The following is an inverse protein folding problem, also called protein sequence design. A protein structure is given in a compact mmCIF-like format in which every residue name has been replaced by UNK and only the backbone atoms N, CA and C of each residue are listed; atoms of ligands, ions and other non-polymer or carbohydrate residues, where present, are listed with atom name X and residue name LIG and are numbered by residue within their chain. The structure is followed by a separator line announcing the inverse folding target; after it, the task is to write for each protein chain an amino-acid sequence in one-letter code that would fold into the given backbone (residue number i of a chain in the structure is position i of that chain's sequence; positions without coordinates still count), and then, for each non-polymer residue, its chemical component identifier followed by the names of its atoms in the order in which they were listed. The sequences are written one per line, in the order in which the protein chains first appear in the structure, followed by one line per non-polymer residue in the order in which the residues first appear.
data_IF_287711743428
#
_entry.id   IF_287711743428
#
_cell.length_a   1.000
_cell.length_b   1.000
_cell.length_c   1.000
_cell.angle_alpha   90.00
_cell.angle_beta   90.00
_cell.angle_gamma   90.00
#
_symmetry.space_group_name_H-M   'P 1'
#
loop_
_entity.id
_entity.type
_entity.pdbx_description
1 polymer ?
#
# COMPACT_ATOMS: atom_id res chain seq x y z
N UNK A 1 6.31 -20.15 3.04
CA UNK A 1 7.52 -19.68 2.74
C UNK A 1 8.82 -20.22 2.15
N UNK A 2 8.44 -21.62 2.82
CA UNK A 2 9.24 -22.70 2.91
C UNK A 2 9.64 -23.07 0.86
N UNK A 3 8.68 -23.19 0.47
CA UNK A 3 9.20 -23.19 -1.06
C UNK A 3 10.12 -22.32 -1.41
N UNK A 4 9.67 -20.91 -1.70
CA UNK A 4 10.85 -19.88 -2.14
C UNK A 4 12.36 -20.23 -0.76
N UNK A 5 12.25 -19.98 0.15
CA UNK A 5 13.39 -20.78 0.74
C UNK A 5 14.32 -21.99 0.47
N UNK A 6 13.50 -22.76 -0.08
CA UNK A 6 13.93 -24.34 -0.08
C UNK A 6 14.63 -23.93 -1.85
N UNK A 7 14.08 -23.24 -2.80
CA UNK A 7 14.61 -22.73 -4.21
C UNK A 7 15.98 -21.91 -3.51
N UNK A 8 15.98 -21.16 -2.99
CA UNK A 8 16.77 -20.12 -2.64
C UNK A 8 18.05 -20.93 -2.10
N UNK A 9 17.84 -21.87 -0.75
CA UNK A 9 18.89 -23.02 -0.33
C UNK A 9 19.73 -23.69 -1.63
N UNK A 10 18.40 -24.12 -2.81
CA UNK A 10 18.91 -25.34 -3.35
C UNK A 10 19.62 -24.67 -4.41
N UNK A 11 19.58 -23.31 -4.78
CA UNK A 11 20.25 -23.09 -6.11
C UNK A 11 21.27 -21.75 -5.51
N UNK A 12 21.04 -21.13 -4.58
CA UNK A 12 22.17 -20.06 -4.05
C UNK A 12 22.72 -20.20 -2.13
N UNK A 13 21.75 -20.30 -1.90
CA UNK A 13 22.63 -20.43 -0.07
C UNK A 13 23.34 -21.47 0.10
N UNK A 14 22.96 -22.77 -0.31
CA UNK A 14 23.71 -23.95 0.16
C UNK A 14 24.87 -23.86 -0.88
N UNK A 15 24.67 -23.06 -1.82
CA UNK A 15 26.54 -23.70 -2.85
C UNK A 15 27.13 -22.32 -2.62
N UNK A 16 26.79 -21.68 -2.69
CA UNK A 16 27.85 -20.03 -2.20
C UNK A 16 27.68 -19.18 -1.18
N UNK A 17 26.80 -19.37 -0.17
CA UNK A 17 26.55 -18.56 0.64
C UNK A 17 26.97 -19.33 2.22
N UNK A 18 26.65 -20.17 2.39
CA UNK A 18 26.59 -21.28 4.11
C UNK A 18 27.50 -22.62 3.49
N UNK A 19 28.65 -22.42 4.39
CA UNK A 19 29.13 -23.81 4.78
C UNK A 19 28.34 -25.05 4.82
N UNK A 20 29.13 -25.95 3.88
CA UNK A 20 28.60 -27.50 4.80
C UNK A 20 28.03 -27.80 5.68
N UNK A 21 29.13 -27.45 6.68
CA UNK A 21 28.82 -27.91 8.44
C UNK A 21 27.34 -27.05 8.62
N UNK A 22 26.51 -26.56 8.00
CA UNK A 22 25.77 -25.59 8.57
C UNK A 22 24.04 -25.92 7.70
N UNK A 23 23.13 -27.09 8.42
CA UNK A 23 22.19 -27.35 7.50
C UNK A 23 20.95 -26.60 7.42
N UNK A 24 20.17 -26.98 6.70
CA UNK A 24 19.42 -26.32 5.51
C UNK A 24 18.28 -26.18 7.09
N UNK A 25 18.16 -27.29 7.87
CA UNK A 25 17.02 -26.68 8.86
C UNK A 25 17.36 -26.11 10.11
N UNK A 26 18.98 -25.66 9.98
CA UNK A 26 18.54 -24.78 11.24
C UNK A 26 18.50 -23.61 11.44
N UNK A 27 17.83 -23.60 12.67
CA UNK A 27 16.92 -22.37 12.73
C UNK A 27 17.58 -20.90 12.24
N UNK A 28 19.01 -21.19 12.65
CA UNK A 28 19.72 -19.13 12.61
C UNK A 28 19.57 -18.67 11.12
N UNK A 29 20.05 -20.27 9.97
CA UNK A 29 20.32 -20.22 8.78
C UNK A 29 18.78 -19.74 8.22
N UNK A 30 17.67 -20.07 8.26
CA UNK A 30 16.58 -20.29 8.19
C UNK A 30 16.08 -18.60 8.24
N UNK A 31 16.19 -18.05 9.22
CA UNK A 31 15.77 -16.83 9.83
C UNK A 31 16.79 -15.83 8.97
N UNK A 32 18.13 -16.02 8.81
CA UNK A 32 18.98 -15.11 8.38
C UNK A 32 18.58 -15.42 6.74
N UNK A 33 18.33 -16.61 6.27
CA UNK A 33 17.56 -17.02 4.74
C UNK A 33 16.41 -15.81 4.62
N UNK A 34 15.34 -15.74 5.06
CA UNK A 34 13.81 -15.35 5.06
C UNK A 34 14.35 -13.88 5.14
N UNK A 35 15.00 -13.56 6.53
CA UNK A 35 15.23 -11.86 6.13
C UNK A 35 16.07 -10.99 4.67
N UNK A 36 16.71 -12.27 4.37
CA UNK A 36 17.22 -11.86 2.83
C UNK A 36 16.16 -11.71 1.85
N UNK A 37 15.44 -12.56 2.07
CA UNK A 37 14.90 -13.20 0.98
C UNK A 37 13.49 -12.13 1.07
N UNK A 38 13.08 -11.85 2.29
CA UNK A 38 11.78 -11.06 2.43
C UNK A 38 12.10 -9.86 2.25
N UNK A 39 13.42 -9.15 2.22
CA UNK A 39 13.76 -7.90 2.13
C UNK A 39 13.72 -7.70 0.44
N UNK A 40 14.77 -8.37 -0.08
CA UNK A 40 14.93 -8.45 -1.24
C UNK A 40 13.52 -8.74 -2.38
N UNK A 41 12.90 -9.58 -1.94
CA UNK A 41 11.25 -10.00 -2.41
C UNK A 41 10.32 -9.00 -2.14
N UNK A 42 10.48 -8.25 -1.11
CA UNK A 42 9.64 -6.66 -0.77
C UNK A 42 10.17 -5.43 -1.94
N UNK A 43 11.27 -5.15 -1.70
CA UNK A 43 12.24 -4.23 -2.63
C UNK A 43 11.91 -5.13 -4.41
N UNK A 44 11.65 -5.87 -4.69
CA UNK A 44 11.54 -5.91 -6.10
C UNK A 44 10.17 -5.78 -6.75
N UNK A 45 8.96 -6.79 -5.54
CA UNK A 45 7.93 -6.46 -5.75
C UNK A 45 7.08 -4.73 -6.24
N UNK A 46 8.09 -4.25 -4.67
CA UNK A 46 7.43 -2.78 -4.73
C UNK A 46 7.98 -1.41 -5.71
N UNK A 47 9.38 -1.96 -5.41
CA UNK A 47 10.10 -1.18 -7.26
C UNK A 47 9.76 -1.83 -8.19
N UNK A 48 9.06 -2.47 -8.49
CA UNK A 48 9.04 -2.99 -9.85
C UNK A 48 7.75 -3.09 -10.42
N UNK A 49 6.97 -3.59 -9.52
CA UNK A 49 5.34 -3.33 -9.34
C UNK A 49 4.69 -1.49 -9.97
N UNK A 50 6.12 -0.98 -8.62
CA UNK A 50 5.32 0.48 -8.40
C UNK A 50 5.95 1.39 -9.71
N UNK A 51 7.50 0.55 -10.63
CA UNK A 51 7.63 1.18 -11.84
C UNK A 51 6.88 0.80 -12.72
N UNK A 52 5.94 0.05 -12.89
CA UNK A 52 5.34 -0.48 -13.82
C UNK A 52 4.06 0.06 -13.93
N UNK A 53 3.32 0.26 -12.48
CA UNK A 53 1.93 1.14 -12.44
C UNK A 53 2.72 2.67 -12.58
N UNK A 54 3.66 3.40 -12.30
CA UNK A 54 3.96 4.43 -12.58
C UNK A 54 4.34 4.82 -14.05
N UNK A 55 4.82 3.88 -15.00
CA UNK A 55 5.08 4.40 -16.38
C UNK A 55 3.91 4.24 -17.12
N UNK A 56 3.03 3.04 -16.31
CA UNK A 56 2.03 2.63 -18.01
C UNK A 56 0.54 2.88 -17.36
N UNK A 57 0.32 3.49 -15.95
CA UNK A 57 -0.96 3.78 -14.93
C UNK A 57 -1.70 5.20 -14.45
N UNK A 58 -0.02 5.49 -13.40
CA UNK A 58 -0.67 6.70 -13.53
C UNK A 58 -0.48 7.72 -13.73
N UNK A 59 -1.72 8.36 -13.55
CA UNK A 59 -1.81 9.75 -14.31
C UNK A 59 -1.01 10.84 -13.74
N UNK A 60 0.00 10.97 -14.77
CA UNK A 60 1.33 11.97 -14.30
C UNK A 60 0.67 13.63 -14.11
N UNK A 61 -0.98 13.70 -14.53
CA UNK A 61 -1.35 15.31 -14.68
C UNK A 61 -1.47 15.42 -13.01
N UNK A 62 -1.49 14.33 -11.94
CA UNK A 62 -1.59 14.68 -10.60
C UNK A 62 -0.92 15.34 -9.96
N UNK A 63 0.82 15.51 -11.00
CA UNK A 63 1.90 15.50 -10.46
C UNK A 63 1.35 17.59 -10.53
N UNK A 64 0.80 17.86 -10.91
CA UNK A 64 0.38 19.11 -11.38
C UNK A 64 -0.40 19.83 -9.58
N UNK A 65 -1.47 18.83 -9.38
CA UNK A 65 -1.98 19.12 -7.46
C UNK A 65 -1.35 20.14 -7.05
N UNK A 66 -1.37 21.25 -6.67
CA UNK A 66 -0.96 22.00 -5.21
C UNK A 66 -0.41 21.36 -3.87
N UNK A 67 -1.12 19.96 -3.96
CA UNK A 67 -1.40 19.32 -3.07
C UNK A 67 0.03 18.04 -3.27
N UNK A 68 0.62 17.81 -4.44
CA UNK A 68 1.63 17.34 -4.71
C UNK A 68 2.91 17.55 -4.60
N UNK A 69 3.84 16.84 -3.50
CA UNK A 69 4.94 17.42 -2.73
C UNK A 69 6.45 17.42 -3.59
N UNK A 70 6.89 18.54 -4.07
CA UNK A 70 8.09 18.65 -4.37
C UNK A 70 9.04 17.24 -3.87
N UNK A 71 9.50 16.97 -5.57
CA UNK A 71 10.39 15.56 -5.08
C UNK A 71 9.38 14.42 -4.35
N UNK A 72 8.14 14.22 -4.69
CA UNK A 72 7.03 13.61 -3.82
C UNK A 72 7.68 11.79 -3.87
N UNK A 73 7.77 11.52 -5.26
CA UNK A 73 7.94 10.30 -5.61
C UNK A 73 9.09 9.63 -4.84
N UNK A 74 10.53 10.65 -5.23
CA UNK A 74 12.21 10.10 -4.63
C UNK A 74 11.74 9.93 -3.01
N UNK A 75 10.65 10.69 -2.46
CA UNK A 75 10.65 10.92 -0.83
C UNK A 75 9.57 9.49 -0.51
N UNK A 76 8.53 8.87 -1.14
CA UNK A 76 7.88 7.92 -1.09
C UNK A 76 8.93 6.58 -1.36
N UNK A 77 9.78 6.45 -2.41
CA UNK A 77 10.36 5.31 -2.38
C UNK A 77 11.48 5.44 -1.38
N UNK A 78 12.07 6.80 -0.77
CA UNK A 78 13.02 6.36 0.26
C UNK A 78 12.58 6.24 0.88
N UNK A 79 11.39 6.64 2.20
CA UNK A 79 10.46 6.15 3.19
C UNK A 79 10.36 4.60 2.99
N UNK A 80 9.90 4.53 1.82
CA UNK A 80 9.21 2.53 1.98
C UNK A 80 10.44 1.94 2.08
N UNK A 81 11.60 2.07 1.55
CA UNK A 81 12.68 1.48 1.67
C UNK A 81 13.46 1.20 2.89
N UNK A 82 13.60 2.29 3.37
CA UNK A 82 13.70 2.69 5.22
C UNK A 82 13.11 1.99 5.74
N UNK A 83 11.66 1.74 5.21
CA UNK A 83 10.41 0.98 6.60
C UNK A 83 10.56 -0.24 6.81
N UNK A 84 10.85 -0.90 5.10
CA UNK A 84 10.68 -2.43 5.04
C UNK A 84 11.55 -3.33 5.29
N UNK A 85 12.49 -2.82 5.82
CA UNK A 85 13.96 -3.64 6.95
C UNK A 85 13.31 -4.39 8.27
N UNK A 86 12.61 -2.95 8.57
CA UNK A 86 11.97 -2.96 10.38
C UNK A 86 10.36 -3.51 9.91
N UNK A 87 9.90 -3.59 8.85
CA UNK A 87 8.24 -4.41 8.49
C UNK A 87 8.73 -5.82 8.96
N UNK A 88 9.99 -6.47 7.75
CA UNK A 88 10.44 -7.30 7.59
C UNK A 88 10.69 -8.22 9.16
N UNK A 89 11.30 -7.77 10.14
CA UNK A 89 11.66 -8.47 11.53
C UNK A 89 10.30 -9.15 11.86
N UNK A 90 8.98 -8.64 12.64
CA UNK A 90 8.04 -9.19 12.69
C UNK A 90 7.17 -9.99 11.72
N UNK A 91 7.59 -9.94 10.59
CA UNK A 91 7.10 -11.05 9.70
C UNK A 91 8.03 -12.14 8.87
N UNK A 92 8.92 -11.59 9.37
CA UNK A 92 10.09 -13.24 9.51
C UNK A 92 10.14 -13.83 10.46
N UNK A 93 9.59 -13.91 11.60
CA UNK A 93 9.01 -14.36 12.57
C UNK A 93 7.87 -15.27 12.68
N UNK A 94 7.05 -14.74 11.60
CA UNK A 94 5.42 -15.69 10.88
C UNK A 94 5.99 -16.18 9.78
N UNK A 95 6.97 -15.95 8.82
CA UNK A 95 7.39 -17.02 8.18
C UNK A 95 7.98 -18.31 8.75
N UNK A 96 9.43 -17.97 9.65
CA UNK A 96 9.67 -18.71 10.20
C UNK A 96 8.94 -19.51 11.24
N UNK A 97 7.81 -19.51 11.51
CA UNK A 97 6.71 -20.34 12.16
C UNK A 97 6.21 -20.89 11.19
N UNK A 98 5.58 -20.48 9.93
CA UNK A 98 5.65 -21.04 8.10
C UNK A 98 6.53 -22.39 8.34
N UNK A 99 7.94 -22.11 7.93
CA UNK A 99 8.67 -23.08 7.71
C UNK A 99 9.17 -24.02 8.73
N UNK A 100 8.74 -23.58 10.22
CA UNK A 100 8.64 -24.86 10.90
C UNK A 100 6.91 -25.73 11.26
N UNK A 101 6.31 -25.82 10.25
CA UNK A 101 5.19 -26.26 10.38
C UNK A 101 3.87 -26.14 11.15
N UNK A 102 3.70 -24.39 11.65
CA UNK A 102 2.96 -24.14 12.78
C UNK A 102 1.68 -23.97 11.81
N UNK A 103 1.88 -23.23 10.68
CA UNK A 103 0.75 -23.08 9.46
C UNK A 103 0.15 -24.41 8.84
N UNK A 104 -1.34 -23.71 8.39
CA UNK A 104 -1.95 -24.57 7.90
C UNK A 104 -1.69 -25.09 6.36
N UNK A 105 -0.74 -24.66 5.94
CA UNK A 105 -0.15 -24.74 4.22
C UNK A 105 -0.18 -26.18 4.22
N UNK A 106 -0.86 -26.03 2.78
CA UNK A 106 -0.77 -27.50 2.09
C UNK A 106 -0.04 -27.58 0.87
N UNK A 107 0.63 -28.57 0.15
CA UNK A 107 1.06 -29.00 -1.23
C UNK A 107 -0.01 -29.06 -1.76
N UNK A 108 -0.48 -30.18 -1.76
CA UNK A 108 -1.18 -30.40 -3.07
C UNK A 108 -2.68 -30.16 -2.89
N UNK A 109 -3.24 -29.88 -3.88
CA UNK A 109 -4.64 -29.23 -4.31
C UNK A 109 -5.54 -30.43 -3.70
N UNK A 110 -5.70 -32.11 -4.02
CA UNK A 110 -6.02 -32.91 -3.05
C UNK A 110 -5.97 -33.14 -1.87
N UNK A 111 -5.02 -32.59 -0.90
CA UNK A 111 -4.95 -32.34 0.38
C UNK A 111 -6.48 -31.57 0.93
N UNK A 112 -7.11 -30.73 0.04
CA UNK A 112 -8.26 -29.98 0.25
C UNK A 112 -9.30 -31.13 0.28
N UNK A 113 -10.35 -31.26 1.28
CA UNK A 113 -11.58 -32.06 1.10
C UNK A 113 -12.57 -31.53 -0.31
N UNK A 114 -12.23 -30.48 -0.47
CA UNK A 114 -13.14 -30.04 -1.33
C UNK A 114 -12.07 -29.69 -3.13
N UNK A 115 -11.06 -30.54 -3.04
CA UNK A 115 -9.81 -30.05 -3.92
C UNK A 115 -10.17 -28.86 -4.50
N UNK A 116 -10.25 -28.40 -6.46
CA UNK A 116 -10.33 -27.25 -6.87
C UNK A 116 -11.61 -26.41 -6.42
N UNK A 117 -12.28 -26.92 -5.93
CA UNK A 117 -13.17 -25.72 -5.63
C UNK A 117 -13.16 -25.15 -4.46
N UNK A 118 -12.48 -26.15 -3.48
CA UNK A 118 -11.38 -25.72 -2.22
C UNK A 118 -11.07 -24.76 -2.28
N UNK A 119 -10.06 -24.50 -3.49
CA UNK A 119 -8.84 -23.08 -3.77
C UNK A 119 -9.76 -21.80 -4.14
N UNK A 120 -10.99 -21.81 -4.62
CA UNK A 120 -11.49 -21.11 -4.82
C UNK A 120 -12.33 -20.51 -3.79
N UNK A 121 -12.98 -21.27 -2.72
CA UNK A 121 -13.62 -20.64 -1.24
C UNK A 121 -12.41 -20.18 -0.52
N UNK A 122 -11.19 -20.87 -0.56
CA UNK A 122 -9.82 -19.97 0.20
C UNK A 122 -9.59 -18.70 -0.70
N UNK A 123 -9.47 -18.53 -1.80
CA UNK A 123 -9.48 -17.23 -2.09
C UNK A 123 -10.46 -16.34 -1.88
N UNK A 124 -11.44 -16.75 -1.99
CA UNK A 124 -12.48 -15.71 -1.61
C UNK A 124 -12.78 -16.06 -0.03
N UNK A 125 -12.62 -15.94 0.89
CA UNK A 125 -12.68 -16.46 2.38
C UNK A 125 -11.29 -15.39 2.64
N UNK A 126 -9.91 -15.87 2.40
CA UNK A 126 -9.12 -14.75 1.95
C UNK A 126 -9.42 -13.36 2.01
N UNK A 127 -9.83 -13.18 1.01
CA UNK A 127 -10.20 -12.17 0.50
C UNK A 127 -11.36 -10.83 1.63
N UNK A 128 -12.42 -11.81 1.88
CA UNK A 128 -12.91 -11.23 2.80
C UNK A 128 -12.24 -10.97 4.13
N UNK A 129 -11.73 -12.15 4.71
CA UNK A 129 -10.69 -11.87 5.97
C UNK A 129 -10.31 -10.93 5.77
N UNK A 130 -9.03 -10.64 4.82
CA UNK A 130 -7.60 -10.02 4.74
C UNK A 130 -8.72 -8.56 5.00
N UNK A 131 -9.89 -8.06 3.98
CA UNK A 131 -10.75 -7.39 4.07
C UNK A 131 -11.04 -6.40 5.04
N UNK A 132 -12.04 -7.61 5.98
CA UNK A 132 -12.28 -6.95 7.19
C UNK A 132 -11.29 -6.69 8.17
N UNK A 133 -10.17 -7.32 8.60
CA UNK A 133 -9.31 -7.20 8.98
C UNK A 133 -7.99 -5.98 9.06
N UNK A 134 -7.99 -5.59 7.58
CA UNK A 134 -7.53 -4.07 7.37
C UNK A 134 -8.76 -3.45 7.81
N UNK A 135 -9.65 -2.95 7.58
CA UNK A 135 -10.33 -2.42 7.66
C UNK A 135 -10.56 -1.65 9.02
N UNK A 136 -10.67 -2.76 9.88
CA UNK A 136 -10.51 -2.21 11.62
C UNK A 136 -9.25 -1.82 12.00
N UNK A 137 -8.06 -2.18 11.72
CA UNK A 137 -6.50 -2.15 11.58
C UNK A 137 -6.46 -0.49 11.64
N UNK A 138 -7.05 -0.46 10.10
CA UNK A 138 -7.41 0.88 9.09
C UNK A 138 -7.79 1.71 9.75
N UNK A 139 -9.26 1.49 10.47
CA UNK A 139 -9.89 2.61 11.18
C UNK A 139 -8.94 2.85 12.80
N UNK A 140 -8.23 1.79 13.38
CA UNK A 140 -7.98 1.89 14.11
C UNK A 140 -6.15 2.59 14.21
N UNK A 141 -5.94 2.75 12.88
CA UNK A 141 -4.76 3.77 12.86
C UNK A 141 -4.87 4.78 12.76
N UNK A 142 -6.22 5.24 12.29
CA UNK A 142 -7.09 6.50 12.30
C UNK A 142 -7.64 7.15 13.27
N UNK A 143 -7.39 6.39 14.53
CA UNK A 143 -7.46 6.96 15.78
C UNK A 143 -6.60 8.54 16.69
N UNK A 144 -7.43 8.86 17.05
CA UNK A 144 -6.68 10.19 17.47
C UNK A 144 -5.15 10.25 18.10
N UNK A 145 -5.38 9.18 19.20
CA UNK A 145 -3.78 8.57 19.73
C UNK A 145 -3.10 8.13 19.34
N UNK A 146 -3.53 7.46 17.69
CA UNK A 146 -2.26 6.41 17.25
C UNK A 146 -2.12 7.00 15.92
N UNK A 147 -2.95 8.06 14.95
CA UNK A 147 -2.77 8.22 13.96
C UNK A 147 -1.54 9.09 13.92
N UNK A 148 -1.48 10.17 14.77
CA UNK A 148 -0.24 11.34 14.66
C UNK A 148 1.07 10.48 14.30
N UNK A 149 1.49 9.30 15.26
CA UNK A 149 2.35 8.60 15.54
C UNK A 149 2.83 7.82 13.87
N UNK A 150 1.84 6.85 13.82
CA UNK A 150 2.03 5.58 12.62
C UNK A 150 1.51 6.02 11.33
N UNK A 151 0.02 6.77 11.49
CA UNK A 151 -0.36 6.79 10.50
C UNK A 151 -1.07 8.23 9.46
N UNK A 152 -0.14 9.11 10.25
CA UNK A 152 -0.12 10.28 10.14
C UNK A 152 1.00 10.63 8.81
N UNK A 153 2.62 9.63 8.62
CA UNK A 153 3.37 9.55 7.93
C UNK A 153 3.15 9.50 6.60
N UNK A 154 2.53 8.25 6.31
CA UNK A 154 1.40 7.99 5.08
C UNK A 154 0.50 8.72 4.27
N UNK A 155 -0.31 9.57 5.45
CA UNK A 155 -0.91 10.90 4.92
C UNK A 155 -0.41 11.95 4.50
N UNK A 156 0.71 11.96 4.83
CA UNK A 156 1.23 13.28 3.90
C UNK A 156 1.12 13.25 2.50
N UNK A 157 1.07 12.16 2.15
CA UNK A 157 1.04 11.76 0.29
C UNK A 157 -0.46 12.40 0.03
N UNK A 158 -1.45 13.56 0.11
CA UNK A 158 -2.75 13.61 0.08
C UNK A 158 -2.65 13.21 -1.79
N UNK A 159 -2.04 13.73 -2.32
CA UNK A 159 -2.05 12.85 -3.66
C UNK A 159 -1.47 11.76 -3.86
N UNK A 160 -1.62 10.86 -3.51
CA UNK A 160 -0.56 9.65 -4.17
C UNK A 160 0.09 9.47 -4.89
N UNK A 161 1.28 8.92 -5.55
CA UNK A 161 1.96 8.12 -6.27
C UNK A 161 1.71 6.55 -6.31
N UNK A 162 1.65 5.57 -7.04
CA UNK A 162 2.03 4.31 -7.01
C UNK A 162 3.23 4.13 -5.57
N UNK A 163 3.56 5.03 -5.73
CA UNK A 163 5.47 4.54 -5.12
C UNK A 163 4.26 4.99 -3.44
N UNK A 164 3.31 5.72 -2.99
CA UNK A 164 2.86 6.00 -1.28
C UNK A 164 2.36 4.61 -0.92
N UNK A 165 2.42 3.72 -1.82
CA UNK A 165 1.69 2.18 -1.58
C UNK A 165 2.01 1.70 -0.19
N UNK A 166 3.52 1.83 -0.19
CA UNK A 166 4.25 1.56 1.01
C UNK A 166 5.45 2.31 1.61
N UNK A 167 5.08 3.47 1.47
CA UNK A 167 5.79 4.84 2.12
C UNK A 167 4.67 5.20 3.36
N UNK A 168 4.68 4.15 4.05
CA UNK A 168 4.34 4.48 5.45
C UNK A 168 5.33 4.27 6.51
N UNK A 169 4.94 4.09 8.08
CA UNK A 169 5.56 3.47 9.24
C UNK A 169 6.14 2.56 9.34
N UNK A 170 6.59 1.74 9.74
CA UNK A 170 7.21 0.53 10.41
C UNK A 170 5.72 -0.34 10.93
N UNK A 171 5.13 0.39 11.92
CA UNK A 171 4.37 -0.35 12.91
C UNK A 171 3.31 -0.49 11.80
N UNK A 172 2.53 0.61 11.13
CA UNK A 172 1.49 1.05 10.09
C UNK A 172 1.53 -0.45 9.04
N UNK A 173 2.55 -0.49 8.28
CA UNK A 173 3.32 -1.40 7.77
C UNK A 173 2.47 -2.92 7.39
N UNK A 174 3.45 -2.81 9.29
CA UNK A 174 3.09 -4.64 9.38
C UNK A 174 1.80 -4.90 9.92
N UNK A 175 1.14 -3.66 10.61
CA UNK A 175 0.03 -4.41 11.20
C UNK A 175 -0.91 -4.25 9.92
N UNK A 176 -1.14 -3.77 9.21
CA UNK A 176 -1.75 -3.64 7.84
C UNK A 176 -1.31 -5.08 6.76
N UNK A 177 -0.32 -5.46 6.98
CA UNK A 177 -0.09 -6.57 6.27
C UNK A 177 -0.33 -7.81 7.27
N UNK A 178 -0.72 -8.05 8.38
CA UNK A 178 -0.66 -8.89 9.32
C UNK A 178 -1.45 -9.90 9.00
N UNK A 179 -3.14 -9.42 9.04
CA UNK A 179 -3.69 -10.15 8.11
C UNK A 179 -3.81 -11.00 6.84
N UNK A 180 -3.05 -11.01 6.19
CA UNK A 180 -2.42 -11.65 4.99
C UNK A 180 -1.63 -12.63 5.41
N UNK A 181 -0.50 -12.70 6.45
CA UNK A 181 0.31 -13.60 7.08
C UNK A 181 -0.60 -14.58 8.09
N UNK A 182 -1.62 -14.14 9.18
CA UNK A 182 -2.33 -14.56 10.08
C UNK A 182 -2.94 -15.64 9.57
N UNK A 183 -3.76 -14.86 8.25
CA UNK A 183 -4.72 -16.36 8.07
C UNK A 183 -4.71 -17.65 7.57
N UNK A 184 -2.91 -18.22 7.00
CA UNK A 184 -3.13 -19.63 6.58
C UNK A 184 -2.70 -20.47 8.32
N UNK A 185 -2.66 -19.63 9.30
CA UNK A 185 -2.27 -20.16 10.63
C UNK A 185 -3.73 -20.42 11.12
N UNK A 186 -4.90 -20.13 10.83
CA UNK A 186 -6.28 -20.00 11.17
C UNK A 186 -7.15 -21.00 9.98
N UNK A 187 -6.72 -20.60 8.82
CA UNK A 187 -7.13 -21.44 7.46
C UNK A 187 -6.38 -22.69 6.92
N UNK A 188 -7.02 -23.50 6.36
CA UNK A 188 -6.12 -24.51 5.34
C UNK A 188 -6.09 -23.61 4.01
N UNK A 189 -4.87 -23.10 3.22
CA UNK A 189 -4.42 -22.38 2.36
C UNK A 189 -3.09 -23.47 1.63
N UNK A 190 -3.42 -23.42 0.21
CA UNK A 190 -3.06 -24.17 -0.68
C UNK A 190 -1.54 -23.61 -1.00
N UNK A 191 -0.33 -23.55 -1.13
CA UNK A 191 0.71 -22.60 -0.94
C UNK A 191 1.10 -21.89 -2.43
N UNK A 192 0.94 -22.45 -3.18
CA UNK A 192 0.96 -21.62 -4.61
C UNK A 192 0.03 -20.80 -4.71
N UNK A 193 -1.29 -21.25 -4.23
CA UNK A 193 -2.22 -20.01 -4.06
C UNK A 193 -2.31 -18.74 -3.21
N UNK A 194 -1.19 -18.93 -1.84
CA UNK A 194 -1.11 -17.96 -0.95
C UNK A 194 0.56 -17.43 -1.82
N UNK A 195 1.16 -17.85 -2.57
CA UNK A 195 1.72 -16.85 -2.88
C UNK A 195 1.13 -16.33 -4.12
N UNK A 196 0.49 -16.74 -4.59
CA UNK A 196 -0.67 -16.06 -6.08
C UNK A 196 -1.08 -14.74 -5.05
N UNK A 197 -1.61 -14.89 -3.91
CA UNK A 197 -2.60 -13.97 -3.62
C UNK A 197 -1.48 -12.89 -2.82
N UNK A 198 -0.32 -13.17 -2.67
CA UNK A 198 0.65 -12.17 -1.54
C UNK A 198 1.13 -11.16 -3.01
N UNK A 199 1.19 -11.58 -4.34
CA UNK A 199 1.42 -10.88 -5.13
C UNK A 199 0.16 -9.79 -5.54
N UNK A 200 -0.41 -10.88 -5.87
CA UNK A 200 -2.17 -9.96 -5.87
C UNK A 200 -2.38 -8.81 -4.74
N UNK A 201 -1.59 -8.95 -3.67
CA UNK A 201 -2.22 -8.15 -3.12
C UNK A 201 -0.86 -6.72 -3.05
N UNK A 202 0.15 -7.05 -3.35
CA UNK A 202 0.90 -6.19 -3.77
C UNK A 202 0.71 -5.24 -5.07
N UNK A 203 0.12 -6.08 -6.07
CA UNK A 203 -0.58 -5.46 -7.49
C UNK A 203 -1.97 -4.33 -6.75
N UNK A 204 -2.59 -4.67 -5.76
CA UNK A 204 -3.69 -4.00 -5.54
C UNK A 204 -3.46 -2.90 -4.76
N UNK A 205 -2.57 -3.19 -4.25
CA UNK A 205 -2.33 -1.91 -3.09
C UNK A 205 -1.39 -0.97 -3.92
N UNK A 206 -0.67 -1.18 -5.07
CA UNK A 206 -0.10 -0.57 -6.00
C UNK A 206 -1.40 0.43 -6.61
N UNK A 207 -1.95 -0.11 -7.27
CA UNK A 207 -3.38 0.05 -7.96
C UNK A 207 -4.09 0.82 -7.28
N UNK A 208 -4.31 0.77 -5.89
CA UNK A 208 -5.35 2.05 -5.76
C UNK A 208 -4.86 3.45 -5.13
N UNK A 209 -3.45 3.80 -5.26
CA UNK A 209 -2.79 4.60 -5.28
C UNK A 209 -2.16 5.67 -6.35
N UNK A 210 -2.78 4.62 -8.00
CA UNK A 210 -2.10 5.17 -9.19
C UNK A 210 -2.70 6.04 -9.77
N UNK A 211 -4.03 6.48 -8.98
CA UNK A 211 -5.10 7.88 -9.28
C UNK A 211 -5.37 7.72 -10.80
N UNK A 212 -5.52 6.34 -11.28
CA UNK A 212 -6.52 5.73 -12.17
C UNK A 212 -7.82 5.22 -11.64
N UNK A 213 -8.87 6.35 -11.58
CA UNK A 213 -10.22 6.31 -11.30
C UNK A 213 -11.51 5.24 -11.98
N UNK A 214 -10.38 4.40 -13.17
CA UNK A 214 -11.69 3.63 -14.22
C UNK A 214 -11.61 2.51 -13.30
N UNK A 215 -12.91 2.68 -12.89
CA UNK A 215 -13.86 1.79 -12.41
C UNK A 215 -15.15 0.90 -13.69
N UNK A 216 -15.51 -0.24 -14.13
CA UNK A 216 -16.91 -0.65 -14.95
C UNK A 216 -17.73 0.15 -13.69
N UNK A 217 -18.52 0.69 -14.34
CA UNK A 217 -19.70 1.08 -13.68
C UNK A 217 -20.80 0.28 -12.26
N UNK A 218 -20.90 -1.02 -12.65
CA UNK A 218 -21.40 -2.21 -11.84
C UNK A 218 -20.92 -2.30 -10.39
N UNK A 219 -19.34 -2.33 -10.88
CA UNK A 219 -18.28 -2.37 -9.53
C UNK A 219 -17.94 -1.25 -8.79
N UNK A 220 -18.56 -0.19 -9.13
CA UNK A 220 -18.17 1.05 -8.53
C UNK A 220 -18.96 1.32 -7.15
N UNK A 221 -20.20 0.40 -7.01
CA UNK A 221 -20.60 0.78 -5.48
C UNK A 221 -20.40 -0.31 -4.46
N UNK A 222 -19.01 -1.32 -5.20
CA UNK A 222 -18.49 -2.19 -4.61
C UNK A 222 -17.18 -2.55 -4.00
N UNK A 223 -16.55 -2.08 -5.55
CA UNK A 223 -14.92 -2.21 -5.23
C UNK A 223 -14.47 -0.80 -4.56
N UNK A 224 -13.48 -0.75 -3.49
CA UNK A 224 -13.24 0.44 -2.74
C UNK A 224 -12.04 0.25 -3.99
N UNK A 225 -11.73 1.13 -4.81
CA UNK A 225 -10.47 1.75 -5.85
C UNK A 225 -10.04 2.40 -5.82
N UNK A 226 -8.69 2.94 -6.81
CA UNK A 226 -7.91 4.35 -6.38
C UNK A 226 -8.60 5.90 -6.04
N UNK A 227 -10.42 5.98 -6.99
CA UNK A 227 -11.17 6.63 -6.66
C UNK A 227 -11.29 7.04 -5.25
N UNK A 228 -11.99 6.11 -4.45
CA UNK A 228 -12.04 5.73 -3.26
C UNK A 228 -10.98 6.09 -2.14
N UNK A 229 -10.05 5.69 -2.43
CA UNK A 229 -8.49 5.91 -1.16
C UNK A 229 -8.09 7.01 -1.74
N UNK A 230 -7.90 7.67 -2.86
CA UNK A 230 -7.27 9.25 -3.12
C UNK A 230 -8.47 9.72 -2.08
N UNK A 231 -10.13 9.83 -2.06
CA UNK A 231 -10.49 10.36 -1.39
C UNK A 231 -10.26 10.19 0.01
N UNK A 232 -9.63 8.91 0.62
CA UNK A 232 -9.29 8.80 1.71
C UNK A 232 -8.11 9.67 2.49
N UNK A 233 -7.21 10.12 1.64
CA UNK A 233 -6.02 10.53 1.02
C UNK A 233 -5.89 12.17 1.90
N UNK A 234 -7.04 12.55 0.81
CA UNK A 234 -8.09 14.18 0.78
C UNK A 234 -8.85 14.34 2.45
N UNK A 235 -9.69 13.40 2.73
CA UNK A 235 -10.46 13.87 3.99
C UNK A 235 -10.12 12.94 5.06
N UNK A 236 -9.50 11.75 5.24
CA UNK A 236 -9.01 11.32 6.52
C UNK A 236 -10.40 9.98 6.42
N UNK A 237 -11.49 10.99 7.23
CA UNK A 237 -12.07 9.82 7.83
C UNK A 237 -12.98 8.89 7.04
N UNK A 238 -12.81 8.92 6.13
CA UNK A 238 -14.06 7.83 5.06
C UNK A 238 -12.86 6.76 4.38
N UNK A 239 -13.78 6.14 3.44
CA UNK A 239 -13.06 4.87 3.27
C UNK A 239 -11.75 3.81 3.12
N UNK A 240 -12.14 3.51 4.53
CA UNK A 240 -11.21 2.42 5.08
C UNK A 240 -10.85 1.36 4.44
N UNK A 241 -11.79 0.41 3.79
CA UNK A 241 -11.80 -0.76 3.24
C UNK A 241 -10.70 -0.98 2.18
N UNK A 242 -9.92 -2.06 2.55
CA UNK A 242 -9.40 -2.47 1.58
C UNK A 242 -9.59 -3.19 -0.27
N UNK A 243 -10.97 -3.56 -0.16
CA UNK A 243 -10.91 -4.08 -1.83
C UNK A 243 -12.65 -3.51 -1.51
N UNK A 244 -12.88 -3.45 -1.01
CA UNK A 244 -14.63 -3.61 -0.85
C UNK A 244 -15.25 -2.94 0.28
N UNK A 245 -15.82 -1.84 -0.41
CA UNK A 245 -16.68 -1.02 0.35
C UNK A 245 -17.93 -1.42 1.69
N UNK A 246 -17.81 -2.69 1.39
CA UNK A 246 -18.80 -3.36 2.32
C UNK A 246 -18.31 -2.95 3.48
N UNK A 247 -16.79 -3.02 4.32
CA UNK A 247 -16.72 -2.97 5.98
C UNK A 247 -17.40 -0.78 5.75
N UNK A 248 -17.04 -0.55 5.17
CA UNK A 248 -17.04 1.26 5.18
C UNK A 248 -18.79 1.62 5.20
N UNK A 249 -19.33 0.58 4.80
CA UNK A 249 -21.19 0.84 4.89
C UNK A 249 -21.17 0.14 6.04
N UNK A 250 -21.08 -0.43 6.58
CA UNK A 250 -21.33 -1.50 7.53
C UNK A 250 -20.81 -0.20 9.02
N UNK A 251 -19.50 0.20 8.88
CA UNK A 251 -19.09 0.76 10.17
C UNK A 251 -19.50 2.23 9.79
N UNK A 252 -20.42 2.92 8.78
CA UNK A 252 -20.74 4.26 8.35
C UNK A 252 -19.57 5.44 8.01
N UNK A 253 -18.64 4.93 7.59
CA UNK A 253 -17.23 5.36 6.86
C UNK A 253 -17.26 5.67 5.72
N UNK A 254 -18.02 5.14 4.76
CA UNK A 254 -18.97 4.96 3.38
C UNK A 254 -18.65 6.50 2.82
N UNK A 255 -17.92 7.04 1.34
CA UNK A 255 -18.25 8.43 0.82
C UNK A 255 -18.14 7.88 -0.48
N UNK A 256 -19.00 8.31 -1.09
CA UNK A 256 -19.21 8.31 -2.84
C UNK A 256 -18.22 8.80 -3.00
N UNK A 257 -16.67 8.55 -4.49
CA UNK A 257 -15.37 9.12 -5.07
C UNK A 257 -16.32 10.44 -5.19
N UNK A 258 -15.41 11.46 -4.75
CA UNK A 258 -15.30 12.70 -5.16
C UNK A 258 -14.99 12.71 -6.92
N UNK A 259 -13.97 11.86 -7.51
CA UNK A 259 -13.73 11.86 -8.91
C UNK A 259 -14.98 11.41 -9.69
N UNK A 260 -15.45 10.14 -9.32
CA UNK A 260 -16.52 9.89 -10.18
C UNK A 260 -17.63 11.16 -10.23
N UNK A 261 -17.57 11.95 -9.71
CA UNK A 261 -18.91 13.46 -9.42
C UNK A 261 -18.40 14.49 -10.28
N UNK A 262 -16.97 14.69 -10.90
CA UNK A 262 -16.55 15.68 -11.49
C UNK A 262 -16.32 16.45 -10.65
N UNK A 263 -15.77 16.26 -9.38
CA UNK A 263 -14.90 17.03 -8.36
C UNK A 263 -13.34 16.41 -7.78
N UNK A 264 -13.11 15.45 -8.05
CA UNK A 264 -11.69 15.27 -7.83
C UNK A 264 -10.56 15.58 -8.10
N UNK A 265 -9.19 15.28 -7.65
CA UNK A 265 -8.06 15.71 -8.13
C UNK A 265 -7.84 16.12 -9.40
N UNK A 266 -8.19 15.30 -10.73
CA UNK A 266 -7.84 16.10 -11.81
C UNK A 266 -8.61 17.25 -12.39
N UNK A 267 -10.12 17.36 -11.58
CA UNK A 267 -11.29 18.07 -12.28
C UNK A 267 -10.96 19.94 -11.38
N UNK A 268 -10.17 19.49 -10.32
CA UNK A 268 -9.16 20.55 -9.63
C UNK A 268 -8.35 21.07 -10.06
N UNK A 269 -7.63 20.47 -11.10
CA UNK A 269 -6.47 20.94 -11.57
C UNK A 269 -7.06 21.55 -13.03
N UNK A 270 -8.06 21.01 -13.86
CA UNK A 270 -9.03 21.42 -15.20
C UNK A 270 -8.77 22.66 -14.66
N UNK A 271 -9.51 23.34 -13.84
CA UNK A 271 -10.37 23.99 -13.22
C UNK A 271 -9.42 25.68 -13.12
N UNK A 272 -8.03 24.94 -12.13
CA UNK A 272 -7.03 26.18 -11.91
C UNK A 272 -6.22 26.69 -13.56
N UNK A 273 -5.94 25.46 -14.71
CA UNK A 273 -5.55 26.00 -15.67
C UNK A 273 -6.75 26.44 -16.67
N UNK A 274 -7.79 26.43 -16.63
CA UNK A 274 -8.50 27.42 -17.11
C UNK A 274 -8.91 28.57 -16.50
N UNK A 275 -9.13 28.36 -15.29
CA UNK A 275 -8.92 30.13 -14.73
C UNK A 275 -7.36 30.81 -14.82
N UNK A 276 -6.26 29.85 -14.66
CA UNK A 276 -5.13 30.95 -14.89
C UNK A 276 -4.89 31.58 -16.97
N UNK A 277 -5.38 30.21 -17.87
CA UNK A 277 -5.98 30.53 -19.37
C UNK A 277 -6.38 31.99 -19.00
N UNK A 278 -7.64 31.55 -18.50
CA UNK A 278 -8.61 32.94 -18.74
C UNK A 278 -8.18 34.56 -17.89
N UNK A 279 -7.15 34.33 -17.21
CA UNK A 279 -6.15 35.65 -16.30
C UNK A 279 -5.67 36.59 -17.69
N UNK A 280 -4.88 35.83 -18.57
CA UNK A 280 -3.69 36.27 -19.73
C UNK A 280 -2.37 35.93 -19.02
N UNK A 281 -1.44 35.79 -19.72
CA UNK A 281 -0.23 36.40 -18.79
C UNK A 281 -0.08 37.33 -18.18
N UNK A 282 0.33 37.50 -16.72
CA UNK A 282 0.69 38.58 -16.14
C UNK A 282 1.70 39.79 -16.48
N UNK A 283 1.03 40.51 -16.96
CA UNK A 283 1.70 41.82 -17.19
C UNK A 283 2.59 42.09 -16.15
N UNK A 284 4.17 42.31 -16.63
CA UNK A 284 5.39 42.43 -15.69
C UNK A 284 5.18 44.07 -15.09
N UNK A 285 4.08 44.26 -14.38
CA UNK A 285 4.14 45.76 -13.53
C UNK A 285 4.66 45.77 -12.30
N UNK A 286 5.66 46.76 -12.41
CA UNK A 286 6.91 46.63 -11.17
C UNK A 286 6.06 46.99 -9.92
N UNK A 287 5.17 47.37 -9.89
CA UNK A 287 3.82 47.82 -8.83
C UNK A 287 3.20 47.08 -7.85
N UNK A 288 3.68 45.93 -8.35
CA UNK A 288 2.65 44.38 -7.44
C UNK A 288 3.83 43.52 -6.78
N UNK A 289 4.83 43.95 -6.28
CA UNK A 289 6.14 43.66 -5.97
C UNK A 289 5.85 44.00 -4.42
N UNK A 290 5.42 45.07 -4.35
CA UNK A 290 5.59 46.09 -3.04
C UNK A 290 4.64 45.72 -1.76
N UNK A 291 2.83 45.74 -2.66
CA UNK A 291 2.16 45.33 -1.69
C UNK A 291 2.28 43.63 -1.09
N UNK A 292 3.20 43.38 -1.85
CA UNK A 292 3.28 41.74 -1.73
C UNK A 292 3.99 41.39 -0.47
N UNK A 293 4.76 42.65 -0.74
CA UNK A 293 6.03 42.20 0.66
C UNK A 293 5.72 43.03 1.94
N UNK A 294 4.96 44.39 1.99
CA UNK A 294 3.91 44.70 2.97
C UNK A 294 3.46 44.08 3.54
N UNK A 295 2.35 43.16 3.26
CA UNK A 295 1.65 42.69 3.78
C UNK A 295 1.89 41.00 4.39
N UNK A 296 3.35 40.41 3.60
CA UNK A 296 4.09 38.97 4.58
C UNK A 296 4.95 40.01 6.04
N UNK A 297 5.25 41.15 5.86
CA UNK A 297 5.50 41.85 7.25
C UNK A 297 4.97 41.79 8.04
N UNK A 298 3.29 42.52 7.93
CA UNK A 298 2.46 42.59 8.70
C UNK A 298 1.69 41.34 9.56
N UNK A 299 2.06 40.38 9.18
CA UNK A 299 1.71 39.08 9.32
C UNK A 299 2.39 38.45 10.62
N UNK A 300 3.69 38.15 10.41
CA UNK A 300 4.61 38.09 10.71
C UNK A 300 4.72 38.95 12.17
N UNK A 301 4.43 39.85 12.18
CA UNK A 301 4.16 40.92 13.85
C UNK A 301 2.99 40.20 14.91
N UNK A 302 2.23 39.87 13.98
CA UNK A 302 0.75 38.71 14.98
C UNK A 302 0.88 37.98 15.34
N UNK A 303 1.94 36.92 14.97
CA UNK A 303 2.06 35.36 15.64
C UNK A 303 3.59 35.82 16.32
N UNK A 304 3.73 36.39 16.85
CA UNK A 304 5.22 36.67 18.18
C UNK A 304 4.42 36.18 19.22
#
# INVERSE_FOLDING_TARGET
MDLVLGVADRFFFSPYVYPASWPEDEPLRQVLGLLVLTNLGAAILYLGLGALSYFLIFNHDLMKHPHFLPNQVQREIKYAMTSLPWISLPTVALFFAEVRGYSKLYDNVHDSPMGWPGLILSMVSFLFFTDMCIYWIHRFLHHKLIYKHFHKPHHVWKIPSPFASHAFHPVDGFLQGLPYHIYPFLFPLHKLLYLGLYVGVNVWTISIHDGDYRLPRPLQPVVNGAAHHTDHHLYFDYNYGQYFTLWDRLGRSYRHPSALEGKGPLDCIRRMEQHNQARGPLDGGPGRREERQGRIEETKEKEA
#
